data_IF_352520188880
#
_entry.id   IF_352520188880
#
_cell.length_a   1.000
_cell.length_b   1.000
_cell.length_c   1.000
_cell.angle_alpha   90.00
_cell.angle_beta   90.00
_cell.angle_gamma   90.00
#
_symmetry.space_group_name_H-M   'P 1'
#
loop_
_entity.id
_entity.type
_entity.pdbx_description
1 polymer ?
#
# COMPACT_ATOMS: atom_id res chain seq x y z
N UNK A 1 -54.39 -44.62 66.03
CA UNK A 1 -53.59 -44.42 65.78
C UNK A 1 -52.74 -43.40 64.36
N UNK A 2 -52.80 -42.49 64.90
CA UNK A 2 -51.96 -41.77 63.83
C UNK A 2 -51.33 -40.44 64.01
N UNK A 3 -50.32 -40.43 65.15
CA UNK A 3 -49.53 -39.57 66.23
C UNK A 3 -47.97 -40.22 65.51
N UNK A 4 -46.90 -41.21 64.97
CA UNK A 4 -45.86 -41.81 65.03
C UNK A 4 -45.67 -41.22 64.03
N UNK A 5 -46.38 -41.18 63.29
CA UNK A 5 -45.55 -40.84 61.33
C UNK A 5 -45.16 -39.39 61.27
N UNK A 6 -45.71 -38.77 62.49
CA UNK A 6 -45.85 -36.81 62.08
C UNK A 6 -44.22 -36.49 62.76
N UNK A 7 -43.72 -37.01 63.43
CA UNK A 7 -42.41 -36.93 64.23
C UNK A 7 -41.37 -37.59 63.50
N UNK A 8 -41.72 -38.80 63.08
CA UNK A 8 -40.50 -39.17 61.87
C UNK A 8 -39.70 -38.49 60.94
N UNK A 9 -41.16 -37.93 60.17
CA UNK A 9 -40.52 -36.76 59.27
C UNK A 9 -40.05 -35.82 59.80
N UNK A 10 -40.69 -34.94 60.73
CA UNK A 10 -39.81 -33.85 61.44
C UNK A 10 -38.72 -34.12 61.54
N UNK A 11 -38.05 -35.08 62.44
CA UNK A 11 -36.90 -35.81 62.54
C UNK A 11 -35.68 -35.98 61.39
N UNK A 12 -36.30 -36.29 60.30
CA UNK A 12 -35.84 -36.47 58.65
C UNK A 12 -35.84 -35.26 58.49
N UNK A 13 -36.47 -33.77 58.57
CA UNK A 13 -36.75 -32.66 58.16
C UNK A 13 -35.54 -31.89 58.46
N UNK A 14 -35.67 -32.18 59.84
CA UNK A 14 -34.41 -31.39 61.41
C UNK A 14 -32.85 -32.26 60.63
N UNK A 15 -32.96 -33.12 60.40
CA UNK A 15 -31.38 -34.06 59.95
C UNK A 15 -30.90 -33.54 58.80
N UNK A 16 -31.92 -33.19 57.36
CA UNK A 16 -31.35 -32.40 56.85
C UNK A 16 -31.25 -31.51 56.32
N UNK A 17 -31.88 -30.36 57.23
CA UNK A 17 -31.40 -28.77 57.39
C UNK A 17 -30.48 -28.72 58.16
N UNK A 18 -29.62 -29.46 59.33
CA UNK A 18 -28.60 -29.86 59.78
C UNK A 18 -27.46 -30.00 59.07
N UNK A 19 -27.43 -30.84 58.49
CA UNK A 19 -26.74 -31.23 56.66
C UNK A 19 -26.30 -30.32 56.25
N UNK A 20 -27.38 -29.77 55.43
CA UNK A 20 -26.95 -28.63 54.40
C UNK A 20 -26.58 -27.57 55.12
N UNK A 21 -26.68 -27.12 56.36
CA UNK A 21 -25.83 -26.00 57.23
C UNK A 21 -24.38 -26.61 57.52
N UNK A 22 -24.45 -27.67 58.09
CA UNK A 22 -22.88 -28.33 58.35
C UNK A 22 -22.44 -28.17 56.74
N UNK A 23 -22.39 -28.95 55.75
CA UNK A 23 -22.12 -28.61 54.54
C UNK A 23 -21.64 -27.12 54.13
N UNK A 24 -22.56 -26.01 54.65
CA UNK A 24 -22.44 -24.81 53.75
C UNK A 24 -21.37 -24.14 54.83
N UNK A 25 -21.46 -24.35 56.15
CA UNK A 25 -19.84 -23.94 57.15
C UNK A 25 -18.71 -24.68 56.45
N UNK A 26 -18.54 -26.02 56.10
CA UNK A 26 -17.25 -26.29 55.51
C UNK A 26 -16.93 -25.92 54.19
N UNK A 27 -18.18 -25.79 53.14
CA UNK A 27 -17.65 -25.06 51.89
C UNK A 27 -17.01 -23.43 52.27
N UNK A 28 -17.66 -22.90 53.59
CA UNK A 28 -17.29 -21.25 53.94
C UNK A 28 -15.71 -21.56 54.34
N UNK A 29 -15.36 -22.57 55.57
CA UNK A 29 -13.99 -22.38 56.20
C UNK A 29 -13.20 -23.06 55.28
N UNK A 30 -13.58 -23.92 54.01
CA UNK A 30 -12.81 -24.12 53.07
C UNK A 30 -12.14 -22.91 51.80
N UNK A 31 -12.90 -22.09 51.83
CA UNK A 31 -13.05 -21.51 50.98
C UNK A 31 -12.02 -20.29 51.88
N UNK A 32 -12.16 -19.93 53.26
CA UNK A 32 -11.40 -19.15 54.17
C UNK A 32 -10.06 -19.47 53.93
N UNK A 33 -9.79 -21.03 54.25
CA UNK A 33 -8.13 -21.67 54.54
C UNK A 33 -7.62 -21.31 52.83
N UNK A 34 -7.76 -21.59 51.63
CA UNK A 34 -8.02 -21.34 50.29
C UNK A 34 -7.29 -20.04 50.50
N UNK A 35 -7.96 -18.82 50.80
CA UNK A 35 -7.77 -17.91 50.64
C UNK A 35 -6.50 -17.48 51.31
N UNK A 36 -6.92 -17.73 52.52
CA UNK A 36 -5.12 -17.71 53.80
C UNK A 36 -3.78 -18.45 53.35
N UNK A 37 -4.39 -19.36 52.38
CA UNK A 37 -3.01 -20.21 52.30
C UNK A 37 -2.47 -19.39 51.04
N UNK A 38 -2.91 -18.80 50.06
CA UNK A 38 -2.50 -18.36 48.99
C UNK A 38 -2.07 -17.03 49.73
N UNK A 39 -0.83 -16.84 49.68
CA UNK A 39 -0.14 -15.69 49.95
C UNK A 39 -0.74 -14.28 48.76
N UNK A 40 -0.48 -13.35 49.12
CA UNK A 40 -0.83 -12.13 47.92
C UNK A 40 -0.69 -11.96 46.49
N UNK A 41 -0.44 -13.36 45.97
CA UNK A 41 -0.54 -13.45 44.67
C UNK A 41 -1.57 -12.15 43.87
N UNK A 42 -0.89 -11.24 43.48
CA UNK A 42 -2.27 -10.61 43.30
C UNK A 42 -2.98 -10.76 42.10
N UNK A 43 -4.35 -11.22 42.42
CA UNK A 43 -5.23 -11.66 41.56
C UNK A 43 -4.90 -11.16 40.08
N UNK A 44 -5.15 -10.03 40.39
CA UNK A 44 -4.74 -8.74 38.88
C UNK A 44 -3.53 -9.50 37.71
N UNK A 45 -2.59 -10.43 38.55
CA UNK A 45 -1.33 -10.78 37.31
C UNK A 45 -1.84 -11.95 37.07
N UNK A 46 -2.27 -12.88 37.46
CA UNK A 46 -2.82 -14.28 37.80
C UNK A 46 -4.24 -13.93 36.28
N UNK A 47 -4.82 -12.93 36.23
CA UNK A 47 -6.19 -12.80 35.48
C UNK A 47 -5.32 -12.46 33.90
N UNK A 48 -4.05 -11.50 34.19
CA UNK A 48 -3.56 -10.76 33.05
C UNK A 48 -2.88 -12.03 32.08
N UNK A 49 -2.12 -12.38 32.67
CA UNK A 49 -1.62 -13.94 32.51
C UNK A 49 -2.27 -14.80 31.86
N UNK A 50 -4.10 -15.64 32.05
CA UNK A 50 -4.75 -15.89 31.94
C UNK A 50 -5.13 -15.42 30.27
N UNK A 51 -5.45 -13.72 30.70
CA UNK A 51 -5.64 -13.34 29.51
C UNK A 51 -4.69 -13.43 28.40
N UNK A 52 -3.08 -13.15 28.50
CA UNK A 52 -2.83 -12.87 27.82
C UNK A 52 -2.20 -15.08 26.77
N UNK A 53 -2.46 -15.71 27.64
CA UNK A 53 -2.70 -16.96 26.88
C UNK A 53 -3.10 -17.30 25.78
N UNK A 54 -4.31 -16.51 25.63
CA UNK A 54 -5.04 -16.02 24.55
C UNK A 54 -5.08 -15.43 23.61
N UNK A 55 -4.39 -14.25 23.80
CA UNK A 55 -3.76 -13.53 22.50
C UNK A 55 -2.10 -14.24 22.62
N UNK A 56 -2.45 -14.93 21.11
CA UNK A 56 -1.27 -15.15 20.17
C UNK A 56 -0.57 -14.03 20.36
N UNK A 57 0.36 -13.95 20.55
CA UNK A 57 2.17 -12.73 20.13
C UNK A 57 1.45 -12.47 19.34
N UNK A 58 1.15 -11.42 18.83
CA UNK A 58 1.02 -10.55 17.17
C UNK A 58 2.81 -10.23 17.68
N UNK A 59 4.04 -11.19 16.80
CA UNK A 59 4.71 -11.00 16.37
C UNK A 59 5.04 -9.91 15.33
N UNK A 60 4.97 -8.67 15.68
CA UNK A 60 5.30 -7.75 14.73
C UNK A 60 6.74 -7.94 14.01
N UNK A 61 6.66 -8.65 13.05
CA UNK A 61 7.70 -8.59 12.41
C UNK A 61 8.94 -7.62 12.14
N UNK A 62 9.88 -7.07 12.68
CA UNK A 62 10.44 -5.99 12.30
C UNK A 62 10.14 -4.91 11.17
N UNK A 63 9.68 -4.01 11.04
CA UNK A 63 9.47 -3.05 10.26
C UNK A 63 10.27 -3.78 9.00
N UNK A 64 10.32 -3.60 7.94
CA UNK A 64 11.69 -3.74 6.88
C UNK A 64 11.97 -2.58 6.70
N UNK A 65 12.94 -1.95 6.88
CA UNK A 65 13.77 -0.49 6.59
C UNK A 65 13.33 -0.43 5.16
N UNK A 66 12.48 0.74 4.99
CA UNK A 66 11.88 1.10 3.75
C UNK A 66 12.44 1.78 3.03
N UNK A 67 13.03 1.53 1.91
CA UNK A 67 13.05 1.70 0.66
C UNK A 67 13.28 2.49 0.40
N UNK A 68 14.08 3.87 -0.62
CA UNK A 68 13.71 4.51 -1.50
C UNK A 68 12.58 4.68 -2.47
N UNK A 69 11.50 5.14 -2.55
CA UNK A 69 10.30 4.75 -3.52
C UNK A 69 9.68 3.61 -3.05
N UNK A 70 9.94 2.94 -1.71
CA UNK A 70 9.84 1.69 -1.74
C UNK A 70 9.75 0.54 -2.53
N UNK A 71 11.00 0.38 -2.67
CA UNK A 71 11.49 -0.31 -3.63
C UNK A 71 11.57 -1.71 -2.91
N UNK A 72 11.40 -2.82 -3.62
CA UNK A 72 12.04 -4.22 -3.30
C UNK A 72 13.56 -4.39 -2.92
N UNK A 73 14.40 -4.10 -3.48
CA UNK A 73 15.46 -3.85 -3.04
C UNK A 73 16.06 -2.55 -3.02
N UNK A 74 17.02 -2.58 -2.50
CA UNK A 74 17.91 -1.08 -1.75
C UNK A 74 18.88 -0.71 -3.45
N UNK A 75 18.86 0.24 -4.08
CA UNK A 75 19.61 0.85 -4.48
C UNK A 75 20.79 0.76 -4.52
N UNK A 76 21.98 0.52 -5.31
CA UNK A 76 22.90 0.59 -5.28
C UNK A 76 23.68 2.31 -4.83
N UNK A 77 24.43 2.41 -3.79
CA UNK A 77 25.55 3.49 -3.97
C UNK A 77 25.65 4.46 -5.27
N UNK A 78 25.49 5.66 -5.32
CA UNK A 78 25.76 6.62 -6.54
C UNK A 78 24.84 6.41 -7.74
N UNK A 79 23.43 5.55 -7.67
CA UNK A 79 22.34 5.61 -8.51
C UNK A 79 21.55 6.79 -7.82
N UNK A 80 20.05 6.91 -9.01
CA UNK A 80 18.85 7.42 -8.14
C UNK A 80 17.80 6.41 -8.29
N UNK A 81 17.21 6.17 -7.24
CA UNK A 81 15.94 5.23 -7.31
C UNK A 81 14.60 6.39 -8.09
N UNK A 82 13.62 5.18 -8.74
CA UNK A 82 12.92 5.97 -9.57
C UNK A 82 11.45 4.64 -9.24
N UNK A 83 10.29 5.13 -9.04
CA UNK A 83 9.52 4.55 -9.30
C UNK A 83 8.04 5.25 -9.99
N UNK A 84 7.74 4.41 -11.04
CA UNK A 84 6.33 4.73 -11.76
C UNK A 84 5.30 3.97 -11.80
N UNK A 85 4.43 4.39 -11.35
CA UNK A 85 3.14 3.32 -10.87
C UNK A 85 1.67 4.26 -12.07
N UNK A 86 1.35 3.78 -13.04
CA UNK A 86 0.38 4.03 -13.64
C UNK A 86 -1.23 4.54 -12.49
N UNK A 87 -2.10 4.93 -12.94
CA UNK A 87 -3.23 4.71 -12.06
C UNK A 87 -4.22 3.25 -12.71
N UNK A 88 -4.95 3.10 -11.66
CA UNK A 88 -5.70 2.17 -11.61
C UNK A 88 -7.11 1.61 -11.16
N UNK A 89 -8.21 1.28 -11.61
CA UNK A 89 -9.03 1.04 -12.08
C UNK A 89 -9.69 2.58 -11.68
N UNK A 90 -10.84 3.11 -11.28
CA UNK A 90 -11.48 4.37 -11.39
C UNK A 90 -10.82 5.12 -9.66
N UNK A 91 -10.79 4.64 -8.79
CA UNK A 91 -10.15 5.54 -7.74
C UNK A 91 -8.56 5.21 -7.47
N UNK A 92 -7.64 4.33 -7.82
CA UNK A 92 -6.24 4.85 -7.68
C UNK A 92 -5.53 5.57 -8.69
N UNK A 93 -4.63 6.30 -7.97
CA UNK A 93 -4.28 7.56 -8.29
C UNK A 93 -2.93 6.92 -9.43
N UNK A 94 -2.47 7.68 -10.18
CA UNK A 94 -0.87 7.54 -10.70
C UNK A 94 -0.41 8.27 -9.72
N UNK A 95 1.34 7.72 -9.90
CA UNK A 95 1.96 8.02 -8.41
C UNK A 95 3.72 8.46 -9.56
N UNK A 96 4.28 8.94 -9.26
CA UNK A 96 5.62 9.25 -9.80
C UNK A 96 6.59 9.71 -8.63
N UNK A 97 7.62 8.56 -8.21
CA UNK A 97 8.62 9.18 -6.97
C UNK A 97 9.79 8.71 -7.57
N UNK A 98 10.48 9.75 -7.32
CA UNK A 98 11.92 9.86 -7.41
C UNK A 98 12.85 10.18 -6.26
N UNK A 99 13.63 9.24 -6.19
CA UNK A 99 14.79 9.66 -4.75
C UNK A 99 14.07 9.45 -3.39
N UNK A 100 12.98 8.82 -3.49
CA UNK A 100 12.28 8.62 -2.53
C UNK A 100 11.51 10.26 -2.13
N UNK A 101 10.98 10.80 -3.22
CA UNK A 101 10.26 12.10 -3.52
C UNK A 101 9.02 11.97 -4.24
N UNK A 102 7.74 11.81 -3.74
CA UNK A 102 6.95 12.34 -4.61
C UNK A 102 7.34 13.08 -5.39
N UNK A 103 7.08 13.24 -6.55
CA UNK A 103 7.40 14.22 -7.88
C UNK A 103 5.72 14.75 -8.06
N UNK A 104 4.86 13.26 -8.39
CA UNK A 104 3.20 13.59 -8.67
C UNK A 104 2.73 12.59 -8.00
N UNK A 105 1.33 12.82 -7.37
CA UNK A 105 0.73 11.91 -6.55
C UNK A 105 -0.51 12.71 -6.28
N UNK A 106 -1.78 12.06 -6.08
CA UNK A 106 -3.23 12.50 -5.34
C UNK A 106 -2.79 13.28 -4.21
N UNK A 107 -2.03 12.50 -3.30
CA UNK A 107 -1.80 14.02 -2.34
C UNK A 107 -1.06 15.42 -2.36
N UNK A 108 -0.50 15.14 -3.42
CA UNK A 108 0.19 16.57 -3.88
C UNK A 108 -0.64 17.09 -4.71
N UNK A 109 -2.09 17.12 -5.26
CA UNK A 109 -3.24 17.74 -6.00
C UNK A 109 -2.31 17.72 -7.83
N UNK A 110 -1.50 17.16 -7.85
CA UNK A 110 -0.75 17.02 -9.28
C UNK A 110 -0.86 16.35 -10.01
N UNK A 111 -1.72 15.19 -10.13
CA UNK A 111 -1.91 14.24 -11.07
C UNK A 111 -2.91 14.54 -11.85
N UNK A 112 -3.67 14.36 -13.00
CA UNK A 112 -4.71 13.80 -13.17
C UNK A 112 -4.69 13.01 -14.81
N UNK A 113 -6.20 13.15 -14.85
CA UNK A 113 -6.50 12.31 -16.22
C UNK A 113 -5.66 12.56 -17.52
N UNK A 114 -5.11 11.74 -17.84
CA UNK A 114 -4.04 11.49 -19.25
C UNK A 114 -2.72 11.32 -18.83
N UNK A 115 -1.61 11.82 -19.47
CA UNK A 115 -0.44 11.79 -19.40
C UNK A 115 0.51 12.56 -18.27
N UNK A 116 0.90 12.05 -17.68
CA UNK A 116 1.74 12.82 -16.26
C UNK A 116 3.18 12.97 -16.61
N UNK A 117 3.79 14.10 -16.32
CA UNK A 117 4.94 13.90 -16.97
C UNK A 117 5.83 14.48 -15.67
N UNK A 118 6.56 14.20 -15.18
CA UNK A 118 7.67 14.71 -14.28
C UNK A 118 9.00 15.20 -14.84
N UNK A 119 9.93 15.94 -14.87
CA UNK A 119 11.07 16.47 -15.69
C UNK A 119 12.04 16.80 -15.01
N UNK A 120 12.80 15.77 -14.50
CA UNK A 120 14.45 15.96 -13.36
C UNK A 120 15.69 16.22 -14.32
N UNK A 121 16.72 16.81 -13.17
CA UNK A 121 17.74 17.06 -13.75
C UNK A 121 18.87 16.17 -13.40
N UNK A 122 19.27 15.18 -14.40
CA UNK A 122 19.74 13.89 -14.51
C UNK A 122 22.01 14.78 -13.32
N UNK A 123 21.98 15.52 -13.68
CA UNK A 123 23.04 16.17 -13.10
C UNK A 123 23.03 16.26 -11.47
N UNK A 124 21.93 17.27 -10.74
CA UNK A 124 21.80 17.04 -9.68
C UNK A 124 20.01 16.53 -8.86
N UNK A 125 19.92 15.67 -9.65
CA UNK A 125 18.41 14.59 -8.95
C UNK A 125 17.24 15.82 -8.64
N UNK A 126 17.65 16.96 -8.87
CA UNK A 126 16.35 18.39 -8.63
C UNK A 126 15.33 18.13 -9.55
N UNK A 127 13.67 18.34 -9.15
CA UNK A 127 12.74 18.31 -10.22
C UNK A 127 13.33 19.57 -10.94
N UNK A 128 12.74 19.75 -12.30
CA UNK A 128 12.60 20.86 -12.89
C UNK A 128 11.55 21.28 -13.28
N UNK A 129 10.37 20.67 -13.62
CA UNK A 129 9.19 20.65 -13.96
C UNK A 129 8.24 19.10 -13.82
N UNK A 130 7.27 19.78 -13.76
CA UNK A 130 5.86 19.04 -13.50
C UNK A 130 4.53 19.29 -13.82
N UNK A 131 4.59 18.49 -14.67
CA UNK A 131 2.87 18.80 -15.90
C UNK A 131 1.79 17.25 -16.02
N UNK A 132 0.28 17.83 -16.03
CA UNK A 132 -0.40 16.74 -16.23
C UNK A 132 -1.05 16.99 -17.82
N UNK A 133 -1.68 16.72 -18.55
CA UNK A 133 -1.98 16.33 -20.05
C UNK A 133 -3.41 15.89 -20.19
N UNK A 134 -4.46 16.41 -20.16
CA UNK A 134 -5.64 15.73 -20.67
C UNK A 134 -5.82 15.02 -21.49
N UNK A 135 -5.61 13.99 -21.55
CA UNK A 135 -6.01 13.27 -23.59
C UNK A 135 -7.09 12.87 -23.42
N UNK A 136 -7.82 13.00 -22.62
CA UNK A 136 -9.40 12.37 -23.13
C UNK A 136 -10.34 13.76 -23.37
N UNK A 137 -10.57 15.01 -22.69
CA UNK A 137 -11.68 15.72 -22.91
C UNK A 137 -10.57 16.85 -23.63
N UNK A 138 -9.44 17.52 -23.78
CA UNK A 138 -8.99 17.73 -24.52
C UNK A 138 -7.98 17.67 -25.58
N UNK A 139 -7.76 18.17 -26.47
CA UNK A 139 -6.55 17.90 -27.37
C UNK A 139 -5.05 18.93 -26.49
N UNK A 140 -4.38 17.54 -25.77
CA UNK A 140 -3.26 18.49 -25.54
C UNK A 140 -1.48 17.91 -25.90
N UNK A 141 -1.97 17.56 -27.09
CA UNK A 141 -0.78 16.62 -28.01
C UNK A 141 0.35 17.99 -28.05
N UNK A 142 -0.20 18.67 -28.65
CA UNK A 142 0.83 19.90 -28.80
C UNK A 142 1.62 20.64 -27.67
N UNK A 143 0.87 21.26 -26.73
CA UNK A 143 1.15 21.30 -25.36
C UNK A 143 1.69 20.62 -24.76
N UNK A 144 1.88 19.37 -24.93
CA UNK A 144 2.63 18.29 -24.21
C UNK A 144 4.16 17.79 -24.89
N UNK A 145 3.74 18.42 -26.40
CA UNK A 145 4.87 17.73 -27.22
C UNK A 145 6.35 19.15 -27.11
N UNK A 146 5.21 20.07 -26.72
CA UNK A 146 6.17 21.75 -26.34
C UNK A 146 6.94 21.16 -25.35
N UNK A 147 6.20 20.47 -24.06
CA UNK A 147 6.80 20.82 -22.78
C UNK A 147 8.18 19.20 -22.35
N UNK A 148 7.73 18.60 -23.23
CA UNK A 148 8.66 17.24 -23.33
C UNK A 148 9.96 17.95 -24.44
N UNK A 149 9.95 18.77 -25.37
CA UNK A 149 10.95 19.69 -25.89
C UNK A 149 11.68 20.61 -25.31
N UNK A 150 10.85 21.34 -24.60
CA UNK A 150 11.73 22.30 -23.59
C UNK A 150 12.47 21.94 -22.30
N UNK A 151 11.93 20.20 -21.82
CA UNK A 151 13.16 19.99 -21.30
C UNK A 151 14.99 20.00 -21.62
N UNK A 152 15.41 20.23 -20.41
CA UNK A 152 17.15 20.52 -20.77
C UNK A 152 17.60 19.01 -21.02
N UNK A 153 18.75 19.45 -22.16
CA UNK A 153 19.84 18.33 -22.08
C UNK A 153 20.22 17.64 -20.64
N UNK A 154 20.29 16.59 -20.60
CA UNK A 154 20.84 15.76 -19.29
C UNK A 154 19.50 15.61 -18.68
N UNK A 155 18.04 15.75 -18.52
CA UNK A 155 17.50 15.41 -17.84
C UNK A 155 16.34 14.17 -18.24
N UNK A 156 15.75 13.90 -17.44
CA UNK A 156 15.48 12.24 -17.32
C UNK A 156 13.46 12.31 -16.85
N UNK A 157 13.27 12.11 -17.83
CA UNK A 157 11.75 12.06 -18.31
C UNK A 157 10.86 10.97 -17.77
N UNK A 158 10.01 11.31 -16.41
CA UNK A 158 9.08 10.38 -16.18
C UNK A 158 7.58 10.60 -16.11
N UNK A 159 6.94 9.36 -16.96
CA UNK A 159 5.70 9.54 -17.68
C UNK A 159 4.99 8.57 -16.91
N UNK A 160 3.82 8.84 -16.70
CA UNK A 160 2.79 7.65 -16.19
C UNK A 160 1.24 8.28 -16.83
N UNK A 161 0.32 7.31 -17.42
CA UNK A 161 -0.80 7.49 -17.40
C UNK A 161 -1.98 7.58 -16.48
N UNK A 162 -2.72 8.25 -16.36
CA UNK A 162 -3.95 8.42 -15.26
C UNK A 162 -5.23 8.10 -16.04
N UNK A 163 -5.84 7.21 -16.24
CA UNK A 163 -7.18 6.43 -17.05
C UNK A 163 -6.95 6.71 -18.11
N UNK A 164 -7.42 7.50 -19.05
CA UNK A 164 -7.33 7.20 -20.80
C UNK A 164 -5.98 8.64 -20.98
N UNK A 165 -5.10 7.95 -21.27
CA UNK A 165 -3.70 8.67 -22.16
C UNK A 165 -3.84 8.91 -23.59
N UNK A 166 -4.89 8.32 -24.01
CA UNK A 166 -4.88 7.98 -25.72
C UNK A 166 -5.81 8.44 -26.52
N UNK A 167 -7.03 8.65 -26.38
CA UNK A 167 -8.21 9.25 -26.67
C UNK A 167 -7.85 10.48 -27.80
N UNK A 168 -7.56 11.67 -27.23
CA UNK A 168 -6.60 12.80 -27.80
C UNK A 168 -5.29 13.08 -28.37
N UNK A 169 -4.67 11.71 -27.89
CA UNK A 169 -3.09 11.73 -28.47
C UNK A 169 -2.57 11.41 -29.76
N UNK A 170 -2.36 12.51 -30.59
CA UNK A 170 -1.81 12.79 -32.03
C UNK A 170 -0.70 12.13 -32.23
N UNK A 171 -0.65 11.53 -33.42
CA UNK A 171 0.51 11.04 -34.46
C UNK A 171 1.70 12.06 -33.90
N UNK A 172 1.85 13.06 -34.05
CA UNK A 172 2.87 14.20 -33.84
C UNK A 172 3.60 13.86 -32.15
N UNK A 173 2.94 13.70 -31.49
CA UNK A 173 2.86 13.51 -29.72
C UNK A 173 3.64 12.50 -29.72
N UNK A 174 2.68 11.36 -30.63
CA UNK A 174 3.45 9.89 -30.33
C UNK A 174 4.69 9.56 -30.51
N UNK A 175 5.32 10.64 -31.93
CA UNK A 175 6.30 10.58 -32.58
C UNK A 175 7.61 10.99 -31.66
N UNK A 176 6.91 12.27 -31.03
CA UNK A 176 8.23 12.90 -30.43
C UNK A 176 8.86 11.83 -28.68
N UNK A 177 7.42 11.09 -28.16
CA UNK A 177 7.46 10.43 -27.53
C UNK A 177 8.63 9.22 -27.71
N UNK A 178 8.09 8.53 -29.10
CA UNK A 178 8.89 7.24 -29.58
C UNK A 178 10.13 7.82 -29.71
N UNK A 179 10.56 9.13 -30.48
CA UNK A 179 11.95 10.00 -30.46
C UNK A 179 13.15 9.83 -29.44
N UNK A 180 12.03 9.50 -28.15
CA UNK A 180 12.87 9.82 -26.52
C UNK A 180 13.04 8.22 -25.95
N UNK A 181 12.69 7.05 -26.95
CA UNK A 181 13.11 5.87 -27.10
C UNK A 181 12.11 4.81 -26.33
N UNK A 182 10.64 5.45 -26.56
CA UNK A 182 9.30 4.31 -26.12
C UNK A 182 8.89 3.34 -27.50
N UNK A 183 9.03 2.31 -27.32
CA UNK A 183 8.69 1.15 -28.30
C UNK A 183 7.18 0.66 -28.07
N UNK A 184 6.16 1.56 -26.91
CA UNK A 184 5.03 1.24 -26.58
C UNK A 184 3.74 2.10 -26.61
N UNK A 185 4.41 3.71 -27.35
CA UNK A 185 3.73 4.46 -26.85
C UNK A 185 2.87 4.47 -28.44
N UNK A 186 3.32 4.18 -29.33
CA UNK A 186 1.99 3.65 -30.69
C UNK A 186 0.91 2.66 -30.59
N UNK A 187 1.10 1.75 -29.48
CA UNK A 187 0.44 0.43 -29.00
C UNK A 187 -0.38 1.23 -28.11
N UNK A 188 -0.56 2.40 -27.59
CA UNK A 188 -1.44 2.69 -26.57
C UNK A 188 -2.75 3.34 -27.00
N UNK A 189 -3.86 2.65 -26.71
CA UNK A 189 -5.39 2.66 -26.49
C UNK A 189 -5.90 3.19 -25.42
N UNK A 190 -7.38 2.94 -25.99
CA UNK A 190 -8.30 3.58 -25.09
C UNK A 190 -8.22 2.63 -23.56
N UNK A 191 -7.93 3.57 -22.36
CA UNK A 191 -7.48 3.02 -20.79
C UNK A 191 -6.64 2.12 -20.80
N UNK A 192 -5.50 2.18 -21.72
CA UNK A 192 -4.33 1.60 -21.44
C UNK A 192 -3.52 2.28 -20.18
N UNK A 193 -2.88 1.58 -19.22
CA UNK A 193 -1.90 1.93 -18.24
C UNK A 193 -0.49 2.08 -19.10
N UNK A 194 0.45 2.94 -19.18
CA UNK A 194 1.62 3.29 -20.13
C UNK A 194 2.15 3.83 -18.29
N UNK A 195 3.95 3.30 -18.43
CA UNK A 195 4.42 4.57 -17.73
C UNK A 195 6.10 4.20 -18.51
N UNK A 196 6.81 5.20 -18.46
CA UNK A 196 7.28 5.15 -19.52
C UNK A 196 8.77 5.88 -18.92
N UNK A 197 10.12 6.09 -18.39
CA UNK A 197 11.21 6.22 -18.29
C UNK A 197 12.39 6.88 -19.34
N UNK A 198 12.30 8.17 -19.90
CA UNK A 198 13.45 8.58 -20.85
C UNK A 198 14.18 9.07 -20.35
N UNK A 199 15.56 9.80 -21.34
CA UNK A 199 16.18 10.32 -20.87
C UNK A 199 16.70 11.28 -22.17
N UNK A 200 17.20 12.63 -21.79
CA UNK A 200 17.14 13.57 -22.88
C UNK A 200 18.58 13.89 -23.07
N UNK A 201 18.87 13.49 -24.55
CA UNK A 201 20.95 14.18 -24.42
C UNK A 201 21.29 13.18 -24.16
N UNK A 202 21.28 12.26 -23.48
CA UNK A 202 22.26 10.77 -23.39
C UNK A 202 21.33 9.58 -23.21
N UNK A 203 21.99 8.50 -22.99
CA UNK A 203 21.48 7.01 -23.33
C UNK A 203 21.78 6.88 -22.00
N UNK A 204 20.43 5.79 -21.61
CA UNK A 204 20.21 5.12 -20.35
C UNK A 204 20.95 3.64 -20.30
N UNK A 205 21.43 3.10 -19.29
CA UNK A 205 22.19 1.77 -19.24
C UNK A 205 21.19 0.78 -19.88
N UNK A 206 21.85 -0.01 -20.51
CA UNK A 206 21.18 -1.36 -21.22
C UNK A 206 20.39 -1.97 -19.68
N UNK A 207 19.02 -2.52 -20.05
CA UNK A 207 18.21 -3.73 -18.60
C UNK A 207 17.93 -2.93 -18.08
N UNK A 208 17.54 -1.24 -17.82
CA UNK A 208 16.67 -0.32 -16.88
C UNK A 208 16.02 -0.94 -17.64
N UNK A 209 14.69 -0.88 -16.50
CA UNK A 209 13.52 -1.18 -16.36
C UNK A 209 12.92 0.34 -17.16
N UNK A 210 12.63 0.70 -18.35
CA UNK A 210 12.35 2.01 -19.00
C UNK A 210 10.78 2.02 -19.25
N UNK A 211 10.25 0.84 -19.50
CA UNK A 211 8.80 0.82 -20.14
C UNK A 211 8.07 -0.12 -20.23
N UNK A 212 6.72 -0.06 -19.65
CA UNK A 212 5.75 -0.84 -19.79
C UNK A 212 4.30 -0.36 -19.84
N UNK A 213 3.41 -1.45 -20.67
CA UNK A 213 1.96 -0.98 -20.97
C UNK A 213 1.22 -2.28 -20.48
N UNK A 214 -0.12 -1.80 -19.97
CA UNK A 214 -0.99 -2.71 -20.10
C UNK A 214 -2.32 -2.39 -20.91
N UNK A 215 -2.87 -3.01 -21.25
CA UNK A 215 -4.50 -2.21 -21.86
C UNK A 215 -5.36 -2.84 -21.62
N UNK A 216 -6.36 -2.06 -21.25
CA UNK A 216 -7.43 -2.39 -20.61
C UNK A 216 -8.68 -3.19 -21.04
N UNK A 217 -8.81 -4.58 -20.61
CA UNK A 217 -9.81 -5.48 -21.08
C UNK A 217 -10.99 -5.90 -20.20
N UNK A 218 -12.24 -5.54 -20.46
CA UNK A 218 -13.39 -5.61 -19.65
C UNK A 218 -13.80 -7.09 -18.89
N UNK A 219 -12.75 -8.29 -20.00
CA UNK A 219 -13.27 -9.16 -19.63
C UNK A 219 -12.68 -9.80 -19.36
N UNK A 220 -10.97 -9.53 -19.04
CA UNK A 220 -9.77 -10.58 -18.14
C UNK A 220 -9.27 -9.57 -16.97
N UNK A 221 -9.99 -8.13 -16.73
CA UNK A 221 -9.63 -7.59 -15.43
C UNK A 221 -10.88 -7.12 -14.43
N UNK A 222 -10.37 -7.28 -13.61
CA UNK A 222 -11.37 -7.20 -12.19
C UNK A 222 -11.79 -5.43 -11.89
N UNK A 223 -11.25 -5.04 -12.72
CA UNK A 223 -11.80 -2.92 -13.04
C UNK A 223 -13.12 -2.64 -13.93
N UNK A 224 -13.60 -4.18 -14.42
CA UNK A 224 -14.78 -3.98 -15.08
C UNK A 224 -14.22 -2.71 -16.45
N UNK A 225 -13.41 -2.60 -17.28
CA UNK A 225 -12.75 -1.84 -18.42
C UNK A 225 -11.80 -0.70 -17.75
N UNK A 226 -11.59 -0.47 -16.97
CA UNK A 226 -10.93 0.53 -16.50
C UNK A 226 -9.40 0.14 -16.16
N UNK A 227 -8.14 1.09 -16.53
CA UNK A 227 -7.09 0.68 -16.67
C UNK A 227 -6.93 -0.63 -15.00
N UNK A 228 -5.89 -1.55 -15.47
CA UNK A 228 -5.30 -2.08 -14.03
C UNK A 228 -3.78 -1.70 -13.72
N UNK A 229 -3.57 -1.26 -12.85
CA UNK A 229 -2.09 -0.23 -12.93
C UNK A 229 -1.19 -1.53 -12.95
N UNK A 230 -0.20 -0.64 -13.31
CA UNK A 230 1.45 -1.38 -13.43
C UNK A 230 2.52 -0.22 -13.35
N UNK A 231 3.54 -0.98 -12.63
CA UNK A 231 5.05 -0.12 -12.32
C UNK A 231 5.81 -0.62 -13.29
N UNK A 232 7.08 -0.12 -12.81
CA UNK A 232 8.52 -0.11 -13.47
C UNK A 232 9.33 0.66 -11.88
N UNK A 233 10.24 0.13 -11.47
CA UNK A 233 10.68 0.49 -10.32
C UNK A 233 12.31 0.36 -10.74
N UNK A 234 13.59 1.05 -10.72
CA UNK A 234 15.24 0.76 -10.52
C UNK A 234 15.91 2.17 -10.68
N UNK A 235 16.71 1.91 -10.47
CA UNK A 235 18.15 2.57 -10.48
C UNK A 235 18.98 2.95 -11.25
N UNK A 236 18.23 4.26 -11.53
CA UNK A 236 19.64 5.03 -12.58
C UNK A 236 20.92 5.58 -12.30
N UNK A 237 22.02 4.88 -12.48
CA UNK A 237 23.45 5.66 -12.30
C UNK A 237 23.34 6.98 -12.19
N UNK A 238 24.01 7.69 -11.08
CA UNK A 238 24.52 8.98 -11.33
C UNK A 238 25.39 9.22 -12.34
N UNK A 239 25.53 10.27 -13.09
CA UNK A 239 26.88 10.67 -13.48
C UNK A 239 28.33 10.96 -12.96
N UNK A 240 29.14 10.53 -13.33
CA UNK A 240 30.66 10.43 -12.40
C UNK A 240 30.70 12.05 -12.27
N UNK A 241 30.85 12.30 -10.78
CA UNK A 241 31.38 13.47 -10.98
C UNK A 241 32.96 13.79 -11.18
#
# INVERSE_FOLDING_TARGET
MPQAHSNADKRVGALKALLLVLASLCAWYSGYLVTELIPDVHLSSTVHMVRSIGEKPVLKAPSPRRQKCDHWTQCPPNTYAYRLLSGGGRDKQAKICFEDKLLMAEKLGNIGRGINIAVVSYVTGKVIAARTFDMYAGDNSAPMTQFIQSAPAKSLLLMVTQDDGSTRLKAEARKAIEALGSKEIQNMRFRSSWVFLAARGFELPAGLPREKINHSDGAKNRYHGWPAEIQIEGCVPREPS
#
